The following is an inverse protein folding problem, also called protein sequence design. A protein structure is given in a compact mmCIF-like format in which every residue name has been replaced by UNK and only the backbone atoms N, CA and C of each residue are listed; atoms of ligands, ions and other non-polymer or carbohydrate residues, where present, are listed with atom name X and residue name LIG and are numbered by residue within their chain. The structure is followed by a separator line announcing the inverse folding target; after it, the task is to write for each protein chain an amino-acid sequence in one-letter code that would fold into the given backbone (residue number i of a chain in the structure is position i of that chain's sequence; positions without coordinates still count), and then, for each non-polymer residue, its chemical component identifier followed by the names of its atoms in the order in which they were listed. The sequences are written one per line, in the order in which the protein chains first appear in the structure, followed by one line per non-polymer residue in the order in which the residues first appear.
data_IF_124804845708
#
_entry.id   IF_124804845708
#
_cell.length_a   1.000
_cell.length_b   1.000
_cell.length_c   1.000
_cell.angle_alpha   90.00
_cell.angle_beta   90.00
_cell.angle_gamma   90.00
#
_symmetry.space_group_name_H-M   'P 1'
#
loop_
_entity.id
_entity.type
_entity.pdbx_description
1 polymer ?
#
# COMPACT_ATOMS: atom_id res chain seq x y z
N UNK A 1 -30.98 3.61 -24.90
CA UNK A 1 -29.69 3.37 -24.58
C UNK A 1 -29.07 3.30 -22.92
N UNK A 2 -28.55 1.92 -22.89
CA UNK A 2 -28.44 1.79 -21.49
C UNK A 2 -26.51 2.31 -21.17
N UNK A 3 -26.57 3.13 -20.08
CA UNK A 3 -25.14 3.88 -19.47
C UNK A 3 -24.08 2.78 -19.42
N UNK A 4 -24.18 1.85 -19.51
CA UNK A 4 -23.47 0.15 -19.78
C UNK A 4 -22.82 0.59 -21.20
N UNK A 5 -23.91 0.51 -22.45
CA UNK A 5 -23.37 0.81 -23.34
C UNK A 5 -22.53 1.96 -23.68
N UNK A 6 -22.78 3.54 -23.33
CA UNK A 6 -22.07 4.59 -23.68
C UNK A 6 -20.99 3.99 -22.60
N UNK A 7 -20.61 3.55 -21.96
CA UNK A 7 -18.76 3.58 -21.21
C UNK A 7 -17.98 2.41 -21.98
N UNK A 8 -18.89 1.41 -22.39
CA UNK A 8 -18.42 0.14 -23.39
C UNK A 8 -17.88 0.72 -24.75
N UNK A 9 -19.02 1.99 -25.71
CA UNK A 9 -18.69 2.29 -26.55
C UNK A 9 -16.77 3.67 -26.54
N UNK A 10 -17.24 4.40 -25.19
CA UNK A 10 -15.75 5.33 -24.84
C UNK A 10 -14.99 4.18 -24.68
N UNK A 11 -14.98 2.95 -23.88
CA UNK A 11 -13.96 2.23 -23.64
C UNK A 11 -13.03 1.65 -24.81
N UNK A 12 -14.26 1.18 -26.29
CA UNK A 12 -13.80 0.66 -27.52
C UNK A 12 -12.99 1.22 -28.39
N UNK A 13 -13.64 3.41 -28.46
CA UNK A 13 -13.05 3.96 -28.83
C UNK A 13 -11.87 4.84 -28.67
N UNK A 14 -11.41 4.58 -27.34
CA UNK A 14 -10.26 5.34 -26.72
C UNK A 14 -9.52 3.87 -27.08
N UNK A 15 -9.62 2.88 -26.68
CA UNK A 15 -8.82 2.09 -27.13
C UNK A 15 -8.43 1.78 -28.21
N UNK A 16 -8.84 1.94 -29.21
CA UNK A 16 -8.28 2.03 -30.62
C UNK A 16 -7.08 3.14 -30.74
N UNK A 17 -7.25 4.07 -30.34
CA UNK A 17 -6.02 5.18 -30.29
C UNK A 17 -5.28 5.07 -29.80
N UNK A 18 -5.14 3.89 -28.45
CA UNK A 18 -3.61 3.34 -27.90
C UNK A 18 -3.24 2.11 -28.59
N UNK A 19 -3.85 1.42 -29.65
CA UNK A 19 -3.06 0.29 -30.18
C UNK A 19 -2.25 0.75 -31.58
N UNK A 20 -2.72 2.64 -31.85
CA UNK A 20 -1.99 2.75 -32.69
C UNK A 20 -0.69 3.49 -33.08
N UNK A 21 -0.70 3.46 -31.24
CA UNK A 21 1.06 4.21 -30.85
C UNK A 21 2.37 2.70 -30.78
N UNK A 22 1.79 1.76 -31.22
CA UNK A 22 2.46 0.41 -31.32
C UNK A 22 2.73 -0.44 -32.49
N UNK A 23 2.99 0.43 -33.44
CA UNK A 23 3.62 -0.67 -34.48
C UNK A 23 4.37 0.38 -35.30
N UNK A 24 5.91 0.16 -34.64
CA UNK A 24 7.00 0.67 -35.29
C UNK A 24 7.32 -0.05 -36.77
N UNK A 25 7.00 0.70 -37.69
CA UNK A 25 7.05 0.12 -39.04
C UNK A 25 8.38 0.24 -39.86
N UNK A 26 9.03 -1.25 -40.42
CA UNK A 26 10.02 -1.65 -40.59
C UNK A 26 9.71 -1.37 -42.33
N UNK A 27 10.70 -0.58 -43.04
CA UNK A 27 10.87 -0.71 -44.51
C UNK A 27 9.97 0.14 -45.51
N UNK A 28 11.16 0.95 -46.45
CA UNK A 28 10.81 1.62 -47.40
C UNK A 28 10.29 0.94 -48.44
N UNK A 29 9.41 1.89 -48.94
CA UNK A 29 9.39 1.72 -50.36
C UNK A 29 8.68 2.96 -51.36
N UNK A 30 8.99 3.48 -52.18
CA UNK A 30 8.58 4.54 -53.30
C UNK A 30 6.97 3.99 -53.64
N UNK A 31 5.90 5.16 -53.86
CA UNK A 31 4.99 5.13 -54.73
C UNK A 31 3.85 6.39 -54.08
N UNK A 32 3.47 6.96 -55.12
CA UNK A 32 2.43 8.16 -55.39
C UNK A 32 0.96 7.71 -55.07
N UNK A 33 0.59 8.47 -54.03
CA UNK A 33 -0.97 8.31 -54.13
C UNK A 33 -1.54 9.40 -53.25
N UNK A 34 -2.29 10.41 -53.60
CA UNK A 34 -3.69 11.41 -52.94
C UNK A 34 -3.53 11.85 -51.75
N UNK A 35 -3.54 13.22 -51.83
CA UNK A 35 -3.54 13.48 -50.37
C UNK A 35 -5.25 13.78 -49.86
N UNK A 36 -5.18 12.85 -49.01
CA UNK A 36 -6.95 12.89 -48.16
C UNK A 36 -5.97 13.32 -47.26
N UNK A 37 -6.55 14.77 -46.21
CA UNK A 37 -5.73 15.45 -45.23
C UNK A 37 -6.61 14.68 -43.99
N UNK A 38 -5.93 14.02 -43.39
CA UNK A 38 -6.16 13.12 -41.77
C UNK A 38 -6.51 14.27 -41.14
N UNK A 39 -7.48 14.74 -40.53
CA UNK A 39 -7.67 15.88 -39.90
C UNK A 39 -6.88 15.20 -38.52
N UNK A 40 -6.07 16.07 -37.99
CA UNK A 40 -5.10 15.72 -37.07
C UNK A 40 -5.47 15.30 -35.67
N UNK A 41 -5.05 14.41 -34.71
CA UNK A 41 -5.31 14.29 -33.29
C UNK A 41 -5.74 15.36 -32.33
N UNK A 42 -5.75 16.50 -32.86
CA UNK A 42 -6.05 17.47 -31.81
C UNK A 42 -7.99 17.53 -32.07
N UNK A 43 -8.05 17.85 -33.83
CA UNK A 43 -9.69 17.93 -33.82
C UNK A 43 -10.45 16.95 -33.70
N UNK A 44 -10.02 15.48 -33.67
CA UNK A 44 -10.86 14.68 -32.84
C UNK A 44 -11.38 14.30 -31.20
N UNK A 45 -10.41 15.43 -30.82
CA UNK A 45 -11.39 15.61 -29.19
C UNK A 45 -12.08 16.95 -29.36
N UNK A 46 -12.25 17.57 -29.92
CA UNK A 46 -13.45 18.57 -29.96
C UNK A 46 -14.99 18.37 -30.48
N UNK A 47 -14.93 16.95 -30.45
CA UNK A 47 -16.24 16.39 -31.02
C UNK A 47 -16.93 15.62 -30.18
N UNK A 48 -16.21 15.28 -29.00
CA UNK A 48 -17.17 14.39 -28.15
C UNK A 48 -18.38 15.16 -27.21
N UNK A 49 -19.14 14.86 -27.02
CA UNK A 49 -20.22 15.40 -26.55
C UNK A 49 -19.52 15.68 -25.16
N UNK A 50 -18.97 14.77 -24.11
CA UNK A 50 -18.48 15.15 -22.74
C UNK A 50 -17.53 16.46 -22.71
N UNK A 51 -17.36 16.70 -23.74
CA UNK A 51 -16.05 17.87 -23.48
C UNK A 51 -16.74 18.92 -23.49
N UNK A 52 -18.38 19.40 -24.25
CA UNK A 52 -19.46 20.04 -24.15
C UNK A 52 -20.17 20.59 -23.13
N UNK A 53 -19.77 19.13 -21.84
CA UNK A 53 -20.89 19.05 -21.15
C UNK A 53 -20.69 20.12 -20.23
N UNK A 54 -21.56 21.34 -19.28
CA UNK A 54 -20.87 21.92 -18.22
C UNK A 54 -20.26 21.33 -17.01
N UNK A 55 -19.07 21.81 -16.48
CA UNK A 55 -18.73 21.10 -15.43
C UNK A 55 -19.30 21.02 -14.36
N UNK A 56 -20.60 21.32 -13.67
CA UNK A 56 -21.37 20.80 -12.98
C UNK A 56 -22.19 19.47 -13.37
N UNK A 57 -22.55 19.35 -14.53
CA UNK A 57 -23.28 18.52 -14.74
C UNK A 57 -22.05 17.01 -14.68
N UNK A 58 -21.08 17.54 -15.77
CA UNK A 58 -20.13 16.45 -15.44
C UNK A 58 -19.71 15.99 -13.82
N UNK A 59 -19.89 16.67 -13.32
CA UNK A 59 -19.43 16.72 -12.11
C UNK A 59 -20.72 15.87 -11.20
N UNK A 60 -21.67 15.96 -11.87
CA UNK A 60 -23.23 15.50 -10.72
C UNK A 60 -22.99 13.62 -11.61
N UNK A 61 -22.77 13.93 -12.66
CA UNK A 61 -22.49 12.32 -13.56
C UNK A 61 -21.69 11.64 -12.72
N UNK A 62 -20.23 11.97 -12.45
CA UNK A 62 -18.93 11.47 -11.87
C UNK A 62 -18.78 11.22 -10.27
N UNK A 63 -20.33 12.00 -9.66
CA UNK A 63 -20.51 11.24 -8.04
C UNK A 63 -21.29 10.75 -8.15
N UNK A 64 -22.43 10.45 -9.25
CA UNK A 64 -23.09 9.57 -9.22
C UNK A 64 -22.57 8.02 -9.74
N UNK A 65 -21.23 8.09 -10.61
CA UNK A 65 -21.09 6.57 -10.37
C UNK A 65 -19.76 6.57 -9.69
N UNK A 66 -19.69 7.21 -8.99
CA UNK A 66 -19.06 6.42 -6.98
C UNK A 66 -19.77 6.31 -6.58
N UNK A 67 -21.22 6.63 -5.91
CA UNK A 67 -22.40 6.20 -5.37
C UNK A 67 -22.61 4.92 -5.98
N UNK A 68 -22.90 4.68 -7.27
CA UNK A 68 -23.26 3.16 -7.40
C UNK A 68 -22.46 2.76 -7.53
N UNK A 69 -21.17 2.42 -7.78
CA UNK A 69 -19.90 1.46 -8.05
C UNK A 69 -19.15 1.23 -7.06
N UNK A 70 -19.65 0.52 -5.87
CA UNK A 70 -19.69 0.18 -4.18
C UNK A 70 -18.39 -0.71 -4.37
N UNK A 71 -18.32 -1.87 -5.31
CA UNK A 71 -17.46 -2.87 -4.95
C UNK A 71 -16.74 -3.52 -6.17
N UNK A 72 -15.54 -4.04 -6.01
CA UNK A 72 -14.44 -4.54 -7.35
C UNK A 72 -15.89 -5.95 -7.98
N UNK A 73 -15.41 -5.96 -9.21
CA UNK A 73 -14.93 -5.56 -9.89
C UNK A 73 -15.82 -3.70 -10.93
N UNK A 74 -16.69 -3.74 -10.28
CA UNK A 74 -17.63 -2.56 -11.06
C UNK A 74 -17.23 -1.26 -10.84
N UNK A 75 -16.66 -1.12 -9.22
CA UNK A 75 -15.60 -0.17 -8.90
C UNK A 75 -14.66 0.03 -10.19
N UNK A 76 -14.20 -0.57 -11.07
CA UNK A 76 -13.14 -0.26 -12.49
C UNK A 76 -13.77 0.88 -13.12
N UNK A 77 -15.00 1.32 -13.36
CA UNK A 77 -15.73 2.13 -13.64
C UNK A 77 -14.97 3.62 -13.03
N UNK A 78 -15.16 3.57 -12.13
CA UNK A 78 -14.84 4.98 -11.33
C UNK A 78 -12.83 5.11 -11.16
N UNK A 79 -12.14 4.15 -11.54
CA UNK A 79 -10.86 4.39 -12.03
C UNK A 79 -10.78 4.92 -13.05
N UNK A 80 -11.39 4.03 -14.33
CA UNK A 80 -11.90 4.50 -15.39
C UNK A 80 -11.88 5.96 -15.64
N UNK A 81 -12.82 6.38 -15.19
CA UNK A 81 -13.10 7.65 -15.61
C UNK A 81 -12.09 8.90 -14.89
N UNK A 82 -11.40 8.75 -13.96
CA UNK A 82 -9.92 9.31 -13.54
C UNK A 82 -8.90 9.86 -14.44
N UNK A 83 -9.19 8.36 -15.76
CA UNK A 83 -8.37 7.80 -16.40
C UNK A 83 -8.58 8.95 -17.67
N UNK A 84 -9.48 9.65 -17.97
CA UNK A 84 -9.97 10.11 -19.77
C UNK A 84 -9.30 11.23 -19.85
N UNK A 85 -9.17 12.21 -18.60
CA UNK A 85 -8.60 13.19 -18.74
C UNK A 85 -8.16 13.91 -17.51
N UNK A 86 -7.92 15.58 -17.55
CA UNK A 86 -7.07 15.91 -16.59
C UNK A 86 -8.62 16.25 -15.40
N UNK A 87 -9.40 17.25 -16.31
CA UNK A 87 -10.46 17.60 -15.67
C UNK A 87 -11.67 16.31 -14.68
N UNK A 88 -11.62 15.33 -15.60
CA UNK A 88 -12.44 14.24 -15.31
C UNK A 88 -11.64 13.73 -13.71
N UNK A 89 -10.22 13.31 -13.39
CA UNK A 89 -9.23 13.04 -12.41
C UNK A 89 -9.63 14.12 -11.81
N UNK A 90 -9.49 15.32 -11.40
CA UNK A 90 -9.71 16.65 -10.87
C UNK A 90 -11.35 16.12 -9.99
N UNK A 91 -12.69 15.87 -10.77
CA UNK A 91 -13.76 16.05 -10.15
C UNK A 91 -13.70 14.08 -9.12
N UNK A 92 -13.01 13.10 -10.05
CA UNK A 92 -12.72 12.09 -9.56
C UNK A 92 -12.40 11.77 -7.73
N UNK A 93 -10.68 12.61 -8.25
CA UNK A 93 -10.31 12.87 -7.01
C UNK A 93 -10.94 13.29 -5.55
N UNK A 94 -11.48 14.42 -5.98
CA UNK A 94 -12.75 14.96 -5.12
C UNK A 94 -13.61 14.06 -4.58
N UNK A 95 -14.74 13.26 -5.69
CA UNK A 95 -16.18 12.94 -5.00
C UNK A 95 -15.68 11.71 -4.49
N UNK A 96 -14.17 10.87 -4.44
CA UNK A 96 -13.83 9.73 -4.02
C UNK A 96 -13.23 10.04 -2.37
N UNK A 97 -14.08 9.83 -1.34
CA UNK A 97 -13.45 9.64 -0.12
C UNK A 97 -12.60 8.74 -0.06
N UNK A 98 -11.59 9.11 1.69
CA UNK A 98 -10.42 8.25 1.71
C UNK A 98 -11.23 7.03 2.03
N UNK A 99 -10.26 6.15 2.53
CA UNK A 99 -11.01 5.14 3.40
C UNK A 99 -11.02 5.16 4.31
N UNK A 100 -10.38 5.99 5.34
CA UNK A 100 -11.17 5.98 7.14
C UNK A 100 -12.78 6.46 6.57
N UNK A 101 -13.58 7.02 5.27
CA UNK A 101 -14.59 7.39 5.43
C UNK A 101 -15.53 6.56 4.52
N UNK A 102 -14.76 6.06 3.30
CA UNK A 102 -15.66 5.17 2.81
C UNK A 102 -15.51 3.76 2.84
N UNK A 103 -14.29 3.65 3.41
CA UNK A 103 -14.39 1.72 3.41
C UNK A 103 -13.50 1.11 2.26
N UNK A 104 -13.43 2.04 1.02
CA UNK A 104 -13.04 1.28 -0.35
C UNK A 104 -11.76 1.92 -0.43
N UNK A 105 -10.94 0.90 -1.09
CA UNK A 105 -9.29 0.89 -2.04
C UNK A 105 -10.29 1.26 -3.57
N UNK A 106 -9.98 2.70 -3.52
CA UNK A 106 -9.94 2.96 -4.99
C UNK A 106 -8.94 3.67 -5.85
N UNK A 107 -7.83 4.30 -5.54
CA UNK A 107 -6.90 4.75 -5.95
C UNK A 107 -5.65 3.95 -5.23
N UNK A 108 -4.18 4.42 -5.93
CA UNK A 108 -3.21 3.51 -5.78
C UNK A 108 -2.82 4.44 -4.38
N UNK A 109 -2.93 5.39 -4.13
CA UNK A 109 -2.83 6.48 -2.76
C UNK A 109 -3.74 5.81 -1.31
N UNK A 110 -4.87 5.57 -1.89
CA UNK A 110 -5.76 4.89 -0.71
C UNK A 110 -4.87 3.34 0.00
N UNK A 111 -3.64 3.18 -0.73
CA UNK A 111 -3.20 1.81 -0.18
C UNK A 111 -1.95 2.47 1.29
N UNK A 112 -2.23 3.77 1.37
CA UNK A 112 -1.13 4.55 2.26
C UNK A 112 -1.79 5.21 3.22
N UNK A 113 -3.46 5.11 3.19
CA UNK A 113 -4.13 6.09 3.68
C UNK A 113 -4.52 5.09 4.69
N UNK A 114 -4.98 5.64 6.05
CA UNK A 114 -5.86 4.42 6.95
C UNK A 114 -6.85 3.93 7.03
N UNK A 115 -7.74 3.23 7.41
CA UNK A 115 -8.06 2.25 7.16
C UNK A 115 -9.48 2.55 7.46
N UNK A 116 -10.70 2.28 7.53
CA UNK A 116 -12.14 2.88 7.94
C UNK A 116 -11.91 2.70 9.92
N UNK A 117 -12.88 3.40 10.53
CA UNK A 117 -13.20 3.53 12.14
C UNK A 117 -13.97 2.34 12.20
N UNK A 118 -14.97 2.18 11.87
CA UNK A 118 -16.06 1.37 12.08
C UNK A 118 -16.60 0.33 11.52
N UNK A 119 -15.13 -0.23 11.08
CA UNK A 119 -15.13 -1.26 9.80
C UNK A 119 -13.96 -2.08 9.60
N UNK A 120 -13.80 -3.12 9.09
CA UNK A 120 -12.34 -3.79 8.72
C UNK A 120 -12.69 -3.56 6.61
N UNK A 121 -11.22 -3.72 6.40
CA UNK A 121 -11.30 -3.72 5.49
C UNK A 121 -10.63 -5.37 5.07
N UNK A 122 -11.17 -6.11 4.36
CA UNK A 122 -10.86 -7.53 4.64
C UNK A 122 -9.73 -8.01 3.44
N UNK A 123 -9.14 -8.35 3.41
CA UNK A 123 -7.85 -8.74 1.93
C UNK A 123 -7.55 -10.00 2.67
N UNK A 124 -6.66 -10.34 1.43
CA UNK A 124 -6.31 -11.81 1.24
C UNK A 124 -4.52 -11.76 0.90
N UNK A 125 -3.44 -12.62 1.53
CA UNK A 125 -2.62 -13.03 0.59
C UNK A 125 -2.62 -13.93 0.55
N UNK A 126 -1.58 -13.81 -0.77
CA UNK A 126 -1.73 -15.27 -1.85
C UNK A 126 -0.19 -15.27 -2.06
N UNK A 127 0.64 -16.20 -1.85
CA UNK A 127 2.19 -16.80 -1.93
C UNK A 127 2.45 -17.36 -2.65
N UNK A 128 3.34 -17.00 -3.60
CA UNK A 128 3.64 -18.19 -4.22
C UNK A 128 5.36 -18.30 -3.66
N UNK A 129 5.46 -19.89 -3.51
CA UNK A 129 6.28 -20.23 -3.05
C UNK A 129 8.07 -20.24 -3.57
N UNK A 130 7.95 -20.41 -5.18
CA UNK A 130 8.85 -20.12 -5.94
C UNK A 130 9.66 -19.17 -6.55
N UNK A 131 8.96 -18.53 -6.48
CA UNK A 131 9.66 -16.62 -6.70
C UNK A 131 9.80 -16.01 -5.28
N UNK A 132 9.05 -16.88 -4.28
CA UNK A 132 9.25 -16.18 -2.95
C UNK A 132 8.47 -14.43 -2.93
N UNK A 133 7.47 -14.44 -3.75
CA UNK A 133 6.65 -13.61 -3.86
C UNK A 133 5.64 -13.86 -2.98
N UNK A 134 5.01 -12.66 -2.39
CA UNK A 134 3.36 -12.58 -1.83
C UNK A 134 2.33 -11.20 -2.67
N UNK A 135 1.29 -11.72 -2.59
CA UNK A 135 0.17 -10.74 -3.75
C UNK A 135 -1.49 -10.16 -2.49
N UNK A 136 -0.77 -8.89 -2.53
CA UNK A 136 -2.74 -8.54 -1.63
C UNK A 136 -3.43 -8.55 -2.45
N UNK A 137 -4.56 -8.92 -2.30
CA UNK A 137 -5.91 -8.75 -2.84
C UNK A 137 -7.15 -7.90 -1.93
N UNK A 138 -8.04 -7.43 -2.67
CA UNK A 138 -9.24 -7.35 -1.38
C UNK A 138 -10.37 -7.68 -2.32
N UNK A 139 -11.51 -7.93 -1.56
CA UNK A 139 -12.52 -8.41 -2.37
C UNK A 139 -12.59 -9.97 -3.29
N UNK A 140 -12.22 -10.81 -2.04
CA UNK A 140 -12.78 -12.16 -2.58
C UNK A 140 -14.17 -12.80 -2.34
N UNK A 141 -15.01 -12.66 -3.25
CA UNK A 141 -16.58 -13.61 -3.32
C UNK A 141 -15.90 -15.01 -3.83
N UNK A 142 -16.37 -15.80 -2.69
CA UNK A 142 -16.96 -17.40 -2.92
C UNK A 142 -17.44 -17.84 -4.00
N UNK A 143 -18.04 -17.07 -4.55
CA UNK A 143 -18.58 -17.18 -6.15
C UNK A 143 -17.70 -16.77 -7.11
N UNK A 144 -17.38 -17.37 -8.30
CA UNK A 144 -16.87 -17.53 -9.28
C UNK A 144 -15.10 -17.05 -9.21
N UNK A 145 -13.99 -17.75 -9.47
CA UNK A 145 -12.92 -17.52 -10.20
C UNK A 145 -12.27 -16.28 -10.27
N UNK A 146 -12.53 -15.53 -9.87
CA UNK A 146 -11.83 -14.00 -9.74
C UNK A 146 -11.01 -13.48 -8.18
N UNK A 147 -9.55 -13.48 -8.59
CA UNK A 147 -8.38 -14.03 -7.22
C UNK A 147 -9.41 -12.70 -6.56
N UNK A 148 -9.93 -11.75 -7.05
CA UNK A 148 -10.44 -10.29 -6.62
C UNK A 148 -9.27 -9.60 -6.87
N UNK A 149 -9.47 -7.57 -6.24
CA UNK A 149 -8.59 -6.74 -7.12
C UNK A 149 -7.50 -7.09 -6.00
N UNK A 150 -6.39 -6.96 -7.17
CA UNK A 150 -4.94 -7.21 -6.59
C UNK A 150 -4.46 -5.23 -6.08
N UNK A 151 -3.87 -5.58 -4.96
CA UNK A 151 -3.57 -4.15 -4.21
C UNK A 151 -1.88 -3.75 -4.61
N UNK A 152 -0.95 -5.03 -4.17
CA UNK A 152 0.47 -5.06 -3.70
C UNK A 152 0.77 -6.16 -4.03
N UNK A 153 2.33 -6.37 -4.73
CA UNK A 153 2.98 -7.05 -4.71
C UNK A 153 4.43 -6.87 -3.59
N UNK A 154 5.04 -8.20 -3.08
CA UNK A 154 5.93 -8.07 -2.17
C UNK A 154 7.07 -9.27 -2.46
N UNK A 155 8.36 -9.11 -3.04
CA UNK A 155 9.09 -9.46 -3.21
C UNK A 155 10.65 -10.20 -1.81
N UNK A 156 10.62 -11.44 -1.63
CA UNK A 156 11.67 -11.40 -0.61
C UNK A 156 12.67 -11.69 -1.33
N UNK A 157 13.83 -11.21 -0.95
CA UNK A 157 15.33 -10.90 -1.00
C UNK A 157 16.49 -10.99 0.29
N UNK A 158 16.44 -12.69 0.38
CA UNK A 158 17.77 -12.28 1.20
C UNK A 158 18.96 -12.48 1.02
N UNK A 159 19.74 -11.81 2.37
CA UNK A 159 21.02 -11.14 1.76
C UNK A 159 21.72 -11.98 3.12
N UNK A 160 22.69 -12.03 3.00
CA UNK A 160 23.98 -12.58 4.41
C UNK A 160 24.19 -11.75 5.88
N UNK A 161 23.21 -10.53 5.91
CA UNK A 161 23.13 -9.74 6.75
C UNK A 161 21.64 -9.94 7.22
N UNK A 162 20.56 -9.86 6.09
CA UNK A 162 18.90 -9.54 6.80
C UNK A 162 18.70 -9.93 5.42
N UNK A 163 17.36 -10.03 5.29
CA UNK A 163 16.07 -10.45 4.44
C UNK A 163 15.83 -9.01 4.07
N UNK A 164 15.38 -8.43 2.87
CA UNK A 164 14.55 -7.00 2.44
C UNK A 164 13.40 -7.74 1.97
N UNK A 165 12.28 -6.55 1.66
CA UNK A 165 10.96 -7.33 1.25
C UNK A 165 10.32 -6.44 0.49
N UNK A 166 10.61 -6.40 -0.79
CA UNK A 166 10.16 -5.04 -1.85
C UNK A 166 9.25 -5.18 -1.83
N UNK A 167 8.51 -4.42 -1.71
CA UNK A 167 6.63 -3.73 -1.95
C UNK A 167 6.86 -2.76 -2.82
N UNK A 168 5.63 -3.37 -3.90
CA UNK A 168 5.37 -2.81 -5.32
C UNK A 168 3.97 -2.61 -5.74
N UNK A 169 3.44 -1.61 -6.09
CA UNK A 169 2.25 -1.33 -6.92
C UNK A 169 1.70 -1.81 -8.41
N UNK A 170 3.02 -3.47 -8.72
CA UNK A 170 3.53 -3.60 -9.94
C UNK A 170 3.27 -5.53 -9.18
N UNK A 171 2.81 -6.15 -9.85
CA UNK A 171 3.16 -7.57 -10.06
C UNK A 171 4.00 -8.37 -10.56
N UNK A 172 4.94 -7.83 -11.78
CA UNK A 172 6.18 -8.30 -12.48
C UNK A 172 7.09 -7.42 -11.49
N UNK A 173 7.15 -6.35 -11.70
CA UNK A 173 8.07 -4.90 -11.22
C UNK A 173 8.52 -4.55 -10.18
N UNK A 174 8.97 -5.52 -9.16
CA UNK A 174 9.40 -5.42 -7.83
C UNK A 174 11.20 -4.58 -7.33
N UNK A 175 11.60 -3.90 -8.86
CA UNK A 175 12.71 -3.25 -8.43
C UNK A 175 12.81 -2.07 -8.12
N UNK A 176 13.73 -1.56 -6.95
CA UNK A 176 13.73 -0.29 -6.18
C UNK A 176 13.94 1.04 -7.26
N UNK A 177 14.42 1.13 -8.41
CA UNK A 177 14.53 1.76 -9.45
C UNK A 177 13.06 2.11 -10.55
N UNK A 178 12.01 1.23 -9.51
CA UNK A 178 10.48 1.43 -10.42
C UNK A 178 9.88 2.44 -9.93
N UNK A 179 8.80 2.93 -10.61
CA UNK A 179 7.81 4.22 -10.21
C UNK A 179 7.07 3.33 -9.80
N UNK A 180 6.84 1.69 -9.53
CA UNK A 180 5.84 1.28 -9.04
C UNK A 180 6.15 1.00 -7.79
N UNK A 181 7.52 0.44 -7.55
CA UNK A 181 7.99 0.58 -5.61
C UNK A 181 7.82 1.95 -4.61
N UNK A 182 6.97 1.39 -3.62
CA UNK A 182 6.41 2.24 -2.55
C UNK A 182 7.15 1.66 -1.07
N UNK A 183 8.12 0.80 -1.15
CA UNK A 183 8.72 0.48 -0.09
C UNK A 183 9.35 -0.85 0.11
N UNK A 184 9.70 -1.06 1.36
CA UNK A 184 10.50 -2.22 2.12
C UNK A 184 10.43 -2.77 3.31
N UNK A 185 9.99 -4.25 3.73
CA UNK A 185 10.21 -4.48 4.86
C UNK A 185 11.56 -5.08 5.22
N UNK A 186 12.71 -4.53 6.22
CA UNK A 186 13.77 -4.75 6.29
C UNK A 186 14.00 -6.00 7.92
N UNK A 187 14.37 -7.05 7.76
CA UNK A 187 15.01 -7.81 8.81
C UNK A 187 16.39 -7.52 9.52
N UNK A 188 16.61 -7.84 10.62
CA UNK A 188 17.47 -7.86 11.09
C UNK A 188 18.07 -9.11 10.93
N UNK A 189 19.34 -9.71 11.42
CA UNK A 189 20.44 -10.78 10.70
C UNK A 189 19.32 -12.40 11.50
N UNK A 190 18.71 -12.22 12.88
CA UNK A 190 18.10 -13.19 13.37
C UNK A 190 16.99 -13.37 13.02
N UNK A 191 16.49 -12.73 12.38
CA UNK A 191 14.92 -12.21 11.78
C UNK A 191 13.65 -12.01 13.18
N UNK A 192 14.36 -10.90 14.11
CA UNK A 192 13.42 -10.69 15.70
C UNK A 192 13.18 -9.45 15.35
N UNK A 193 13.80 -9.06 14.51
CA UNK A 193 12.97 -7.32 14.25
C UNK A 193 13.48 -7.03 13.09
N UNK A 194 12.33 -6.26 12.83
CA UNK A 194 12.27 -5.75 11.66
C UNK A 194 11.90 -4.01 11.21
N UNK A 195 12.02 -3.37 10.26
CA UNK A 195 11.97 -2.01 10.28
C UNK A 195 11.52 -1.80 9.07
N UNK A 196 10.21 -1.29 8.26
CA UNK A 196 9.53 -1.18 7.46
C UNK A 196 9.97 0.07 7.00
N UNK A 197 10.55 -0.07 5.72
CA UNK A 197 10.55 1.81 4.84
C UNK A 197 9.70 1.65 3.79
N UNK A 198 9.25 3.33 3.93
CA UNK A 198 8.63 4.08 3.04
C UNK A 198 9.52 4.58 1.70
N UNK A 199 8.95 5.00 1.12
CA UNK A 199 9.74 5.08 -0.62
C UNK A 199 9.63 6.77 -0.71
N UNK A 200 8.44 6.69 -0.11
CA UNK A 200 8.19 8.64 -0.04
C UNK A 200 7.98 9.05 1.02
N UNK A 201 8.46 10.46 1.97
CA UNK A 201 8.61 11.04 2.88
C UNK A 201 6.98 11.05 3.22
N UNK A 202 6.84 10.56 4.53
CA UNK A 202 5.36 10.09 5.29
C UNK A 202 4.85 11.40 5.94
N UNK A 203 5.65 12.09 6.09
CA UNK A 203 4.86 14.00 6.72
C UNK A 203 6.13 15.03 6.07
N UNK A 204 6.13 16.22 6.06
CA UNK A 204 6.89 16.81 6.27
C UNK A 204 7.90 16.86 7.19
N UNK A 205 9.23 16.84 6.38
CA UNK A 205 10.64 16.94 7.56
C UNK A 205 11.10 15.78 7.74
N UNK A 206 10.44 14.85 7.07
CA UNK A 206 10.64 13.32 7.56
C UNK A 206 12.23 12.88 7.00
N UNK A 207 13.03 12.67 7.75
CA UNK A 207 14.53 11.88 8.11
C UNK A 207 14.74 10.56 7.02
N UNK A 208 15.54 10.86 6.01
CA UNK A 208 15.42 9.98 5.01
C UNK A 208 16.51 9.07 6.14
N UNK A 209 16.91 7.73 5.95
CA UNK A 209 17.52 6.56 7.02
C UNK A 209 18.74 6.65 5.35
N UNK A 210 19.67 7.12 6.03
CA UNK A 210 21.10 6.39 5.21
C UNK A 210 21.70 5.41 5.45
N UNK A 211 21.53 4.46 4.23
CA UNK A 211 21.88 3.59 4.17
C UNK A 211 23.33 2.80 2.80
N UNK A 212 24.56 2.90 4.54
CA UNK A 212 25.50 2.88 3.94
C UNK A 212 25.98 1.68 2.41
N UNK A 213 24.65 1.05 2.28
CA UNK A 213 24.77 -0.25 1.07
C UNK A 213 24.47 0.44 -0.10
N UNK A 214 24.48 1.50 -0.63
CA UNK A 214 24.46 2.61 -1.92
C UNK A 214 25.85 2.41 -2.37
N UNK A 215 26.47 1.46 -2.35
CA UNK A 215 27.90 1.56 -3.34
C UNK A 215 27.18 1.72 -4.60
N UNK A 216 27.73 2.75 -5.19
CA UNK A 216 27.28 2.80 -6.86
C UNK A 216 28.58 1.80 -7.24
N UNK A 217 28.19 0.87 -7.78
CA UNK A 217 28.90 0.02 -8.39
C UNK A 217 28.40 -0.10 -10.07
N UNK A 218 29.16 0.78 -10.73
CA UNK A 218 29.72 1.02 -12.16
C UNK A 218 28.69 1.03 -13.05
N UNK A 219 29.29 1.92 -13.64
CA UNK A 219 28.72 2.28 -15.16
C UNK A 219 27.44 2.57 -15.78
N UNK A 220 26.99 3.90 -16.68
CA UNK A 220 26.53 4.18 -17.50
C UNK A 220 24.63 3.70 -17.59
N UNK A 221 23.93 4.76 -16.52
CA UNK A 221 23.00 4.77 -16.80
C UNK A 221 22.10 5.80 -15.85
N UNK A 222 22.59 7.34 -16.50
CA UNK A 222 21.96 8.54 -15.93
C UNK A 222 20.41 8.97 -15.73
N UNK A 223 20.08 7.35 -14.81
CA UNK A 223 18.79 8.21 -14.52
C UNK A 223 18.56 9.54 -13.64
N UNK A 224 17.93 10.52 -14.42
CA UNK A 224 17.45 12.12 -13.32
C UNK A 224 16.65 11.60 -12.32
N UNK A 225 16.50 10.38 -11.70
CA UNK A 225 15.24 10.42 -10.63
C UNK A 225 15.87 10.48 -9.31
N UNK A 226 15.52 11.13 -8.32
CA UNK A 226 15.75 10.72 -7.52
C UNK A 226 15.69 9.36 -6.93
N UNK A 227 16.57 8.69 -5.96
CA UNK A 227 16.21 7.31 -5.66
C UNK A 227 15.26 7.68 -4.61
N UNK A 228 14.27 6.65 -4.65
CA UNK A 228 12.89 6.16 -3.92
C UNK A 228 13.62 6.35 -1.99
N UNK A 229 13.49 7.45 -1.18
CA UNK A 229 13.98 7.12 -0.11
C UNK A 229 13.81 6.22 0.49
N UNK A 230 14.61 5.85 1.71
CA UNK A 230 13.77 4.94 2.79
C UNK A 230 13.96 5.67 4.09
N UNK A 231 12.58 5.86 3.77
CA UNK A 231 11.92 6.69 5.36
C UNK A 231 11.34 5.87 6.44
N UNK A 232 11.84 5.12 7.61
CA UNK A 232 11.50 4.61 8.35
C UNK A 232 9.93 4.83 8.82
N UNK A 233 9.04 4.14 8.95
CA UNK A 233 7.88 4.50 9.21
C UNK A 233 6.69 3.64 10.40
N UNK A 234 7.42 2.29 10.53
CA UNK A 234 7.47 1.49 11.96
C UNK A 234 8.14 0.13 12.05
N UNK A 235 8.57 -0.12 13.33
CA UNK A 235 9.09 -1.18 14.07
C UNK A 235 8.42 -2.51 14.17
N UNK A 236 8.89 -3.25 13.95
CA UNK A 236 8.27 -4.55 14.57
C UNK A 236 9.42 -5.56 15.37
N UNK A 237 9.09 -6.17 16.53
CA UNK A 237 9.86 -6.97 17.46
C UNK A 237 9.46 -7.72 17.88
N UNK A 238 10.20 -9.18 17.93
CA UNK A 238 9.22 -10.96 18.29
C UNK A 238 10.33 -10.85 19.48
N UNK A 239 9.60 -11.08 20.73
CA UNK A 239 10.17 -11.43 22.35
C UNK A 239 10.88 -12.59 21.73
N UNK A 240 11.71 -13.09 22.13
CA UNK A 240 13.43 -14.12 22.57
C UNK A 240 12.12 -15.51 23.13
N UNK A 241 11.87 -16.54 23.18
CA UNK A 241 11.67 -17.28 24.46
C UNK A 241 13.31 -17.74 25.08
N UNK A 242 13.82 -17.01 25.68
CA UNK A 242 15.35 -17.22 26.18
C UNK A 242 15.06 -18.41 27.25
N UNK A 243 13.92 -18.82 27.78
CA UNK A 243 14.08 -19.16 29.33
C UNK A 243 12.97 -20.21 29.67
N UNK A 244 12.36 -20.83 28.24
CA UNK A 244 11.64 -22.02 28.14
C UNK A 244 10.34 -21.97 28.65
N UNK A 245 9.90 -20.39 28.74
CA UNK A 245 8.42 -20.19 28.51
C UNK A 245 7.78 -20.26 27.45
N UNK A 246 6.68 -21.47 28.06
CA UNK A 246 6.19 -22.26 27.01
C UNK A 246 4.73 -21.05 26.76
N UNK A 247 4.76 -20.23 25.86
CA UNK A 247 3.48 -19.57 25.39
C UNK A 247 3.82 -18.83 24.13
N UNK A 248 2.45 -18.49 23.71
CA UNK A 248 2.43 -17.67 22.03
C UNK A 248 3.82 -16.68 21.82
N UNK A 249 4.10 -16.58 20.91
CA UNK A 249 5.14 -15.13 20.54
C UNK A 249 4.75 -14.41 20.54
N UNK A 250 5.05 -13.02 21.55
CA UNK A 250 5.02 -11.71 21.59
C UNK A 250 5.90 -10.96 20.52
N UNK A 251 4.84 -9.84 20.08
CA UNK A 251 4.48 -9.01 19.02
C UNK A 251 4.42 -7.58 19.38
N UNK A 252 5.37 -7.03 19.14
CA UNK A 252 5.28 -5.86 19.01
C UNK A 252 5.86 -4.40 17.79
N UNK A 253 5.05 -3.94 17.91
CA UNK A 253 4.80 -2.99 16.69
C UNK A 253 4.94 -1.39 16.79
N UNK A 254 6.13 -1.17 16.88
CA UNK A 254 6.11 0.91 17.14
C UNK A 254 4.99 1.00 15.71
N UNK A 255 4.57 2.20 15.72
CA UNK A 255 3.91 2.55 14.54
C UNK A 255 4.85 4.15 14.38
N UNK A 256 5.80 4.19 13.47
CA UNK A 256 6.58 6.01 14.04
C UNK A 256 5.55 7.12 13.32
N UNK A 257 4.89 6.59 12.50
CA UNK A 257 4.33 7.98 11.95
C UNK A 257 2.71 7.59 12.26
N UNK A 258 2.34 7.30 13.43
CA UNK A 258 1.22 6.95 14.30
C UNK A 258 0.97 7.40 15.62
N UNK A 259 0.49 8.86 15.77
CA UNK A 259 0.66 9.28 17.53
C UNK A 259 -0.48 8.02 18.05
N UNK A 260 -0.16 7.71 19.52
CA UNK A 260 -0.87 7.04 20.57
C UNK A 260 -2.08 7.29 20.36
N UNK A 261 -2.58 8.99 20.58
CA UNK A 261 -3.91 9.67 20.44
C UNK A 261 -4.39 9.08 18.98
N UNK A 262 -3.76 8.72 18.09
CA UNK A 262 -4.67 8.36 17.00
C UNK A 262 -5.96 7.63 17.37
N UNK A 263 -5.78 6.52 17.98
CA UNK A 263 -6.79 5.13 18.71
C UNK A 263 -7.87 5.99 19.31
N UNK A 264 -7.74 7.19 19.94
CA UNK A 264 -9.07 7.73 20.43
C UNK A 264 -9.87 8.89 19.99
N UNK A 265 -11.09 8.69 20.07
CA UNK A 265 -12.36 9.35 19.59
C UNK A 265 -11.72 10.79 19.28
N UNK A 266 -11.61 10.94 17.53
CA UNK A 266 -11.44 11.99 17.27
C UNK A 266 -9.88 11.77 17.02
N UNK A 267 -9.19 10.87 17.15
CA UNK A 267 -7.92 10.98 17.15
C UNK A 267 -7.16 11.25 15.71
N UNK A 268 -6.14 11.40 14.80
CA UNK A 268 -5.71 11.99 13.70
C UNK A 268 -4.52 10.86 13.25
N UNK A 269 -4.48 10.06 12.07
CA UNK A 269 -3.35 9.54 11.87
C UNK A 269 -3.11 10.02 10.60
N UNK A 270 -1.80 10.25 10.22
CA UNK A 270 -1.22 10.79 8.92
C UNK A 270 -1.43 10.11 7.86
N UNK A 271 -2.39 10.89 6.96
CA UNK A 271 -3.20 10.65 5.80
C UNK A 271 -2.34 11.00 4.76
N UNK A 272 -1.39 9.87 3.74
CA UNK A 272 -0.76 10.65 2.55
C UNK A 272 -2.41 11.00 1.25
N UNK A 273 -2.08 12.12 1.16
CA UNK A 273 -2.84 12.08 -0.01
C UNK A 273 -2.78 12.19 -1.37
N UNK A 274 -1.25 11.95 -1.97
CA UNK A 274 -1.01 12.16 -3.26
C UNK A 274 1.07 11.27 -2.48
N UNK A 275 1.20 10.77 -3.61
CA UNK A 275 2.46 10.38 -3.90
C UNK A 275 3.11 11.43 -4.57
N UNK A 276 4.25 11.93 -3.82
CA UNK A 276 5.06 12.95 -4.92
C UNK A 276 5.38 12.64 -6.63
N UNK A 277 4.40 13.74 -7.31
CA UNK A 277 4.54 13.05 -8.38
C UNK A 277 6.42 13.73 -8.80
N UNK A 278 7.59 12.63 -9.22
CA UNK A 278 8.59 13.03 -9.60
C UNK A 278 8.20 13.87 -11.05
N UNK A 279 7.84 14.80 -11.25
CA UNK A 279 7.52 16.15 -11.99
C UNK A 279 9.18 16.57 -12.54
N UNK A 280 9.68 16.44 -12.52
CA UNK A 280 10.95 16.88 -13.85
C UNK A 280 10.95 18.56 -13.25
N UNK A 281 10.20 19.19 -12.43
CA UNK A 281 10.03 20.69 -12.53
C UNK A 281 10.07 21.35 -11.25
N UNK A 282 10.10 20.19 -10.41
CA UNK A 282 10.34 20.75 -8.87
C UNK A 282 11.39 19.53 -7.87
N UNK A 283 12.70 20.47 -8.44
CA UNK A 283 13.73 20.12 -7.34
C UNK A 283 13.50 20.65 -6.19
N UNK A 284 12.81 19.46 -5.08
CA UNK A 284 13.45 19.44 -3.13
C UNK A 284 14.49 19.98 -3.40
N UNK A 285 14.50 21.33 -3.12
CA UNK A 285 15.94 21.62 -3.05
C UNK A 285 16.81 21.09 -1.82
N UNK A 286 17.36 20.00 -2.43
CA UNK A 286 18.16 19.18 -1.36
C UNK A 286 19.57 20.53 -1.45
N UNK A 287 19.60 20.50 -0.11
CA UNK A 287 20.90 21.56 0.06
C UNK A 287 22.04 21.02 0.00
N UNK A 288 22.23 20.08 -1.00
CA UNK A 288 23.97 19.89 -1.66
C UNK A 288 24.54 21.34 -1.57
N UNK A 289 25.45 21.93 -0.67
CA UNK A 289 26.53 22.77 -0.15
C UNK A 289 26.27 23.58 1.11
N UNK A 290 27.12 22.86 1.61
CA UNK A 290 28.28 23.93 2.40
C UNK A 290 28.12 24.05 3.75
N UNK A 291 27.95 23.86 5.00
CA UNK A 291 28.22 24.53 6.22
C UNK A 291 29.36 23.48 6.72
N UNK A 292 30.54 24.24 7.09
CA UNK A 292 31.50 24.25 7.86
C UNK A 292 31.17 24.13 9.49
N UNK A 293 31.69 23.12 9.47
CA UNK A 293 32.09 22.89 11.13
C UNK A 293 31.41 23.70 12.26
N UNK A 294 30.65 23.04 13.05
CA UNK A 294 30.36 22.95 14.24
C UNK A 294 30.27 21.17 15.04
N UNK A 295 30.74 21.27 15.80
CA UNK A 295 30.74 19.83 16.09
C UNK A 295 29.64 20.09 17.88
N UNK A 296 28.55 19.93 17.29
CA UNK A 296 27.61 19.35 18.03
C UNK A 296 27.12 17.87 18.39
N UNK A 297 27.17 18.19 19.68
CA UNK A 297 27.20 16.48 20.59
C UNK A 297 26.38 15.42 19.87
N UNK A 298 26.40 14.37 19.90
CA UNK A 298 25.48 12.89 19.18
C UNK A 298 24.28 12.71 20.61
N UNK A 299 23.71 13.70 20.37
CA UNK A 299 22.43 13.93 21.35
C UNK A 299 21.50 13.24 20.45
N UNK A 300 21.24 11.40 20.70
CA UNK A 300 20.29 10.95 20.57
C UNK A 300 19.12 11.54 20.86
N UNK A 301 18.32 12.33 19.57
CA UNK A 301 17.44 12.93 19.96
C UNK A 301 15.72 11.44 20.47
N UNK A 302 16.21 11.04 21.77
CA UNK A 302 15.22 10.33 22.42
C UNK A 302 14.02 11.53 22.60
N UNK A 303 13.73 11.63 21.52
CA UNK A 303 11.80 12.16 21.63
C UNK A 303 11.38 11.05 22.02
N UNK A 304 10.60 11.55 23.37
CA UNK A 304 9.76 11.14 24.15
C UNK A 304 9.12 9.78 23.77
N UNK A 305 9.34 8.41 23.83
CA UNK A 305 8.85 7.49 23.65
C UNK A 305 7.33 7.08 23.70
N UNK A 306 6.67 8.29 24.75
CA UNK A 306 5.60 8.48 24.86
C UNK A 306 4.17 8.24 23.88
N UNK A 307 4.81 8.76 22.75
CA UNK A 307 3.57 9.63 22.01
C UNK A 307 3.40 9.02 20.76
N UNK A 308 4.19 7.54 20.57
CA UNK A 308 4.20 6.52 19.58
C UNK A 308 3.02 5.85 19.89
N UNK A 309 2.40 5.08 18.58
CA UNK A 309 1.66 4.06 18.81
C UNK A 309 2.23 3.10 18.92
N UNK A 310 1.74 2.40 19.40
CA UNK A 310 2.82 0.53 20.44
C UNK A 310 1.25 -0.20 19.96
N UNK A 311 1.21 -1.05 19.01
CA UNK A 311 0.56 -2.28 18.59
C UNK A 311 1.36 -3.49 19.22
N UNK A 312 0.40 -4.30 20.13
CA UNK A 312 0.44 -5.92 20.48
C UNK A 312 0.04 -6.71 20.37
N UNK A 313 0.33 -8.03 20.48
CA UNK A 313 -0.40 -9.53 19.96
C UNK A 313 -1.62 -9.27 21.27
N UNK A 314 -2.37 -9.63 20.61
CA UNK A 314 -3.44 -9.96 21.35
C UNK A 314 -3.61 -11.11 22.11
N UNK A 315 -3.26 -11.26 23.39
CA UNK A 315 -3.89 -12.48 24.30
C UNK A 315 -4.69 -13.63 24.06
N UNK A 316 -4.21 -14.67 24.00
CA UNK A 316 -5.05 -15.38 23.31
C UNK A 316 -6.04 -15.59 25.00
N UNK A 317 -7.26 -16.23 24.46
CA UNK A 317 -7.83 -16.54 25.60
C UNK A 317 -8.49 -18.09 25.69
N UNK A 318 -8.66 -18.86 26.95
CA UNK A 318 -8.21 -20.09 27.41
C UNK A 318 -10.02 -20.51 26.38
N UNK A 319 -9.93 -21.75 25.69
CA UNK A 319 -11.32 -22.30 25.20
C UNK A 319 -11.59 -23.70 25.81
N UNK A 320 -12.28 -23.56 26.76
CA UNK A 320 -12.58 -25.25 27.78
C UNK A 320 -13.17 -26.27 26.88
N UNK A 321 -13.88 -26.20 25.60
CA UNK A 321 -13.99 -27.11 24.91
C UNK A 321 -13.14 -27.58 24.12
N UNK A 322 -12.40 -27.03 23.54
CA UNK A 322 -11.17 -27.47 23.08
C UNK A 322 -9.33 -27.82 23.85
N UNK A 323 -10.22 -27.45 25.07
CA UNK A 323 -8.80 -27.15 25.76
C UNK A 323 -7.26 -26.53 25.18
N UNK A 324 -7.70 -25.50 24.71
CA UNK A 324 -6.58 -24.51 23.88
C UNK A 324 -6.57 -22.98 24.37
N UNK A 325 -5.34 -22.54 24.28
CA UNK A 325 -5.42 -21.01 24.06
C UNK A 325 -5.71 -20.71 22.89
N UNK A 326 -6.79 -20.13 22.31
CA UNK A 326 -7.51 -20.02 21.23
C UNK A 326 -7.38 -17.95 21.14
N UNK A 327 -7.55 -17.57 19.79
CA UNK A 327 -8.26 -16.02 19.60
C UNK A 327 -9.55 -16.68 18.63
N UNK A 328 -10.30 -15.82 18.81
CA UNK A 328 -11.30 -15.78 18.03
C UNK A 328 -11.56 -14.87 16.44
N UNK A 329 -11.24 -15.63 15.67
CA UNK A 329 -10.95 -15.01 14.36
C UNK A 329 -12.50 -14.82 13.39
N UNK A 330 -13.66 -15.19 14.30
CA UNK A 330 -15.07 -15.07 13.52
C UNK A 330 -14.79 -15.68 12.12
N UNK A 331 -14.91 -16.75 12.31
CA UNK A 331 -14.55 -17.91 10.93
C UNK A 331 -13.53 -17.55 9.87
N UNK A 332 -13.00 -16.09 10.09
CA UNK A 332 -11.92 -15.61 9.13
C UNK A 332 -10.48 -16.30 8.68
N UNK A 333 -10.05 -17.05 9.96
CA UNK A 333 -9.17 -17.77 9.78
C UNK A 333 -9.30 -19.30 10.24
N UNK A 334 -9.06 -20.56 9.55
CA UNK A 334 -9.65 -21.97 9.45
C UNK A 334 -8.34 -22.87 9.54
N UNK A 335 -7.14 -22.39 9.25
CA UNK A 335 -5.94 -23.08 9.78
C UNK A 335 -5.35 -22.81 10.70
N UNK A 336 -5.11 -23.59 11.75
CA UNK A 336 -4.43 -23.73 12.61
C UNK A 336 -2.57 -22.95 12.04
N UNK A 337 -2.06 -21.92 12.97
CA UNK A 337 -0.10 -21.60 12.07
C UNK A 337 -0.06 -20.61 13.21
N UNK A 338 0.93 -20.71 13.72
CA UNK A 338 1.90 -20.31 14.57
C UNK A 338 2.00 -18.38 14.15
N UNK A 339 1.18 -18.46 12.97
CA UNK A 339 1.10 -16.87 11.61
C UNK A 339 0.10 -16.28 12.05
N UNK A 340 -0.96 -17.09 13.02
CA UNK A 340 -1.97 -16.70 13.44
C UNK A 340 -2.15 -15.35 14.50
N UNK A 341 -2.46 -14.45 13.96
CA UNK A 341 -2.29 -13.24 15.32
C UNK A 341 -4.02 -12.08 15.14
N UNK A 342 -3.54 -11.32 16.19
CA UNK A 342 -4.11 -10.15 16.35
C UNK A 342 -3.38 -9.07 16.86
N UNK A 343 -3.53 -8.39 16.25
CA UNK A 343 -3.06 -6.63 16.60
C UNK A 343 -3.64 -6.27 17.88
N UNK A 344 -3.68 -5.18 18.91
CA UNK A 344 -4.13 -4.49 19.27
C UNK A 344 -3.68 -3.00 20.30
N UNK A 345 -4.00 -2.42 20.12
CA UNK A 345 -3.17 -1.42 21.09
C UNK A 345 -2.77 -1.70 22.53
N UNK A 346 -1.49 -1.09 22.74
CA UNK A 346 -1.04 -0.87 23.83
C UNK A 346 -1.51 -0.30 24.52
N UNK A 347 -1.85 -0.73 25.59
CA UNK A 347 -2.42 -0.34 26.81
C UNK A 347 -1.51 1.16 27.85
N UNK A 348 -0.33 0.59 27.78
CA UNK A 348 0.21 2.03 27.68
C UNK A 348 0.14 3.48 26.74
N UNK A 349 -0.74 3.38 25.84
CA UNK A 349 -0.89 4.07 25.44
C UNK A 349 -2.26 5.40 25.67
N UNK A 350 -2.75 5.17 27.10
CA UNK A 350 -4.00 6.16 27.40
C UNK A 350 -4.63 5.39 28.35
N UNK A 351 -5.66 6.37 29.54
CA UNK A 351 -6.36 5.45 30.36
C UNK A 351 -6.93 4.60 30.05
N UNK A 352 -7.28 3.38 30.87
CA UNK A 352 -7.95 1.63 30.00
C UNK A 352 -9.04 1.92 29.91
N UNK A 353 -9.42 1.89 28.44
CA UNK A 353 -11.01 1.63 28.03
C UNK A 353 -10.67 0.38 27.31
N UNK A 354 -12.27 0.32 27.23
CA UNK A 354 -12.64 -1.20 26.57
C UNK A 354 -11.88 -1.15 24.73
N UNK A 355 -11.93 -0.30 24.41
CA UNK A 355 -11.11 0.32 22.86
C UNK A 355 -10.00 -0.03 22.64
N UNK A 356 -9.07 -0.36 23.86
CA UNK A 356 -7.71 -1.16 23.54
C UNK A 356 -8.02 -2.48 23.01
N UNK A 357 -9.10 -3.24 23.66
CA UNK A 357 -8.97 -4.84 23.09
C UNK A 357 -9.39 -4.82 21.18
N UNK A 358 -9.79 -3.33 20.96
CA UNK A 358 -10.41 -3.19 19.48
C UNK A 358 -9.08 -3.59 18.70
N UNK A 359 -9.57 -4.83 18.03
CA UNK A 359 -8.57 -5.32 16.92
C UNK A 359 -8.27 -4.91 15.70
N UNK A 360 -6.68 -3.95 15.94
CA UNK A 360 -6.78 -3.36 14.43
C UNK A 360 -5.92 -3.98 12.72
N UNK A 361 -5.08 -5.20 13.57
CA UNK A 361 -5.31 -5.49 12.72
C UNK A 361 -5.35 -7.65 12.75
N UNK A 362 -5.92 -8.26 12.00
CA UNK A 362 -6.28 -9.63 12.06
C UNK A 362 -5.84 -10.33 11.01
N UNK A 363 -4.47 -11.34 11.04
CA UNK A 363 -4.01 -12.36 9.97
C UNK A 363 -3.97 -13.77 10.56
N UNK A 364 -4.10 -14.59 9.71
CA UNK A 364 -4.15 -15.79 9.29
C UNK A 364 -4.12 -16.61 7.93
N UNK A 365 -3.84 -17.93 8.53
CA UNK A 365 -4.07 -18.99 7.39
C UNK A 365 -5.16 -19.24 7.11
N UNK A 366 -5.70 -19.67 5.59
CA UNK A 366 -7.10 -20.50 5.49
C UNK A 366 -6.61 -21.02 4.34
N UNK A 367 -5.20 -21.55 3.83
CA UNK A 367 -4.99 -22.74 2.87
C UNK A 367 -3.64 -22.76 3.15
N UNK A 368 -2.83 -23.56 2.09
CA UNK A 368 -1.31 -23.84 2.07
C UNK A 368 -0.65 -22.53 1.77
N UNK A 369 -0.96 -21.81 1.09
CA UNK A 369 -0.51 -20.40 0.58
C UNK A 369 -1.02 -19.05 0.39
N UNK A 370 -2.49 -19.27 1.41
CA UNK A 370 -3.40 -18.40 1.17
C UNK A 370 -3.96 -18.06 2.92
N UNK A 371 -3.74 -16.25 2.71
CA UNK A 371 -3.96 -15.96 4.07
C UNK A 371 -4.83 -14.78 4.18
N UNK A 372 -5.68 -14.80 5.49
CA UNK A 372 -6.73 -13.77 5.41
C UNK A 372 -5.48 -12.22 6.02
N UNK A 373 -6.01 -11.31 5.71
CA UNK A 373 -5.41 -10.07 6.60
C UNK A 373 -6.64 -9.06 6.06
N UNK A 374 -7.62 -8.81 7.61
CA UNK A 374 -8.01 -7.78 8.04
C UNK A 374 -7.45 -6.77 8.86
N UNK A 375 -8.02 -5.38 8.24
CA UNK A 375 -6.99 -4.33 8.83
C UNK A 375 -8.02 -3.26 9.12
N UNK A 376 -7.66 -2.27 9.99
CA UNK A 376 -8.74 -0.66 10.30
C UNK A 376 -7.68 0.03 10.27
N UNK A 377 -8.33 1.47 11.14
CA UNK A 377 -7.53 2.43 11.65
C UNK A 377 -6.89 2.55 12.62
N UNK A 378 -5.91 2.80 13.02
CA UNK A 378 -5.21 4.08 12.17
C UNK A 378 -3.94 3.41 11.02
N UNK A 379 -4.22 2.28 10.89
CA UNK A 379 -3.04 1.54 10.01
C UNK A 379 -3.52 1.62 8.22
N UNK A 380 -2.77 1.31 7.43
CA UNK A 380 -2.56 1.38 5.89
C UNK A 380 -2.74 0.34 5.62
N UNK A 381 -2.94 -0.18 4.53
CA UNK A 381 -3.13 -1.60 3.93
C UNK A 381 -1.28 -1.71 3.60
N UNK A 382 -0.45 -0.52 3.26
CA UNK A 382 0.92 -0.92 2.93
C UNK A 382 1.44 -1.43 4.36
N UNK A 383 1.13 -0.63 5.48
CA UNK A 383 2.07 -0.86 6.75
C UNK A 383 1.19 -2.02 7.53
N UNK A 384 -0.28 -2.14 6.92
CA UNK A 384 -0.74 -4.36 7.43
C UNK A 384 0.11 -4.98 6.61
N UNK A 385 -0.08 -4.98 5.28
CA UNK A 385 1.09 -6.15 4.28
C UNK A 385 2.51 -6.30 5.16
N UNK A 386 3.27 -4.82 5.13
CA UNK A 386 4.67 -5.06 6.01
C UNK A 386 4.10 -5.34 7.49
N UNK A 387 3.87 -5.49 8.23
CA UNK A 387 3.60 -6.29 8.86
C UNK A 387 3.52 -7.98 9.18
N UNK A 388 2.38 -8.09 7.93
CA UNK A 388 2.21 -9.28 8.00
C UNK A 388 3.26 -10.25 7.67
N UNK A 389 4.23 -9.56 6.66
CA UNK A 389 5.07 -10.10 5.73
C UNK A 389 6.35 -10.75 6.68
N UNK A 390 6.60 -9.86 7.60
CA UNK A 390 7.49 -10.38 8.94
C UNK A 390 7.23 -11.70 9.78
N UNK A 391 5.82 -11.91 9.71
CA UNK A 391 5.56 -13.19 10.01
C UNK A 391 6.00 -14.11 8.99
N UNK A 392 6.14 -14.22 7.64
CA UNK A 392 6.81 -15.42 6.77
C UNK A 392 8.18 -15.58 7.20
N UNK A 393 9.08 -14.52 7.63
CA UNK A 393 10.14 -15.29 7.73
C UNK A 393 10.54 -16.28 9.16
N UNK A 394 11.63 -17.29 8.81
CA UNK A 394 11.83 -18.23 9.59
C UNK A 394 12.60 -17.16 11.13
N UNK A 395 12.20 -17.52 12.14
CA UNK A 395 12.77 -17.29 13.15
C UNK A 395 14.04 -17.52 13.69
N UNK A 396 15.20 -17.56 13.72
CA UNK A 396 16.01 -18.59 14.55
C UNK A 396 15.88 -19.08 15.77
N UNK A 397 15.65 -17.54 16.52
CA UNK A 397 15.70 -18.36 18.03
C UNK A 397 14.38 -18.10 19.03
N UNK A 398 12.89 -18.16 18.05
CA UNK A 398 11.55 -17.82 18.28
C UNK A 398 11.45 -19.62 18.32
N UNK A 399 11.96 -20.77 17.97
CA UNK A 399 11.30 -21.98 17.31
C UNK A 399 10.72 -22.73 18.91
#
# INVERSE_FOLDING_TARGET
MSFRSLIQDMRDEFGSISRHSLRSRSHRSAGNASRAAAAGPAEAMDQSCWSQLPPELLREVLVRIEATESWWPARKDVVSCASVCRTWRGIMKEAVRVPEVSGKLTFPISLKQPGPRDGTLKCFIRRNRTTQTYYLYIGLTEALADDGKFLLAARKCRKPTCTDYLISLDKVDMSKGSSTYIGKLRSNFLGTKFTVYDAHPPYDGAVVSKSHSARVVGLNQVSPRVPAGNYPVSHISYELNVLGSRGPRRMNCVMDSIPASAVEEGGKAPTQTEFPLSSLDSFPSILFFRSKSARIDSSTSQSSSSDRLVLKNKSPRWHEQLQCWCLNFRGRVTVASVKNFQLVASDDNGPGNQENDKVILQFGKIGKDLFTMDYRYPISAFQAFAICLSSFDTKIACE
#
